data_IF_895571153811
#
_entry.id   IF_895571153811
#
_cell.length_a   1.000
_cell.length_b   1.000
_cell.length_c   1.000
_cell.angle_alpha   90.00
_cell.angle_beta   90.00
_cell.angle_gamma   90.00
#
_symmetry.space_group_name_H-M   'P 1'
#
loop_
_entity.id
_entity.type
_entity.pdbx_description
1 polymer ?
#
# COMPACT_ATOMS: atom_id res chain seq x y z
N UNK A 1 5.92 -16.17 -4.79
CA UNK A 1 7.51 -15.58 -4.26
C UNK A 1 7.05 -14.21 -5.58
N UNK A 2 8.06 -13.33 -6.05
CA UNK A 2 7.99 -12.22 -6.80
C UNK A 2 7.61 -13.05 -8.78
N UNK A 3 6.91 -12.07 -9.22
CA UNK A 3 6.10 -12.03 -10.63
C UNK A 3 5.59 -13.78 -10.58
N UNK A 4 4.50 -13.61 -9.69
CA UNK A 4 3.68 -15.04 -10.01
C UNK A 4 2.45 -14.50 -11.08
N UNK A 5 2.13 -13.52 -11.05
CA UNK A 5 0.67 -12.90 -11.48
C UNK A 5 1.71 -12.00 -12.86
N UNK A 6 1.88 -12.75 -14.05
CA UNK A 6 2.27 -12.54 -15.21
C UNK A 6 1.55 -12.09 -16.52
N UNK A 7 1.89 -11.96 -17.66
CA UNK A 7 0.93 -11.88 -18.85
C UNK A 7 -0.05 -13.24 -19.18
N UNK A 8 0.94 -14.13 -18.76
CA UNK A 8 0.75 -15.81 -19.14
C UNK A 8 -0.76 -15.87 -17.82
N UNK A 9 -0.31 -15.34 -16.84
CA UNK A 9 -1.23 -16.24 -15.35
C UNK A 9 -1.86 -15.37 -15.30
N UNK A 10 -2.61 -14.01 -15.32
CA UNK A 10 -3.20 -13.15 -15.41
C UNK A 10 -4.41 -13.78 -16.06
N UNK A 11 -4.50 -13.71 -17.05
CA UNK A 11 -5.78 -14.21 -18.27
C UNK A 11 -6.48 -15.69 -17.21
N UNK A 12 -6.47 -15.81 -16.44
CA UNK A 12 -6.99 -17.29 -15.30
C UNK A 12 -7.26 -17.00 -14.59
N UNK A 13 -6.98 -16.09 -13.96
CA UNK A 13 -7.65 -15.43 -12.67
C UNK A 13 -8.98 -14.93 -12.62
N UNK A 14 -9.59 -15.50 -11.56
CA UNK A 14 -11.02 -15.21 -11.33
C UNK A 14 -11.85 -14.55 -10.47
N UNK A 15 -10.87 -13.98 -9.64
CA UNK A 15 -11.38 -13.73 -8.42
C UNK A 15 -11.58 -11.70 -8.82
N UNK A 16 -12.49 -11.36 -8.02
CA UNK A 16 -13.10 -9.86 -7.70
C UNK A 16 -11.68 -9.09 -7.45
N UNK A 17 -10.68 -9.37 -6.27
CA UNK A 17 -9.94 -8.74 -5.53
C UNK A 17 -8.82 -9.44 -5.48
N UNK A 18 -7.73 -8.64 -5.82
CA UNK A 18 -6.15 -9.75 -5.82
C UNK A 18 -5.34 -8.43 -4.68
N UNK A 19 -5.38 -9.25 -3.48
CA UNK A 19 -4.44 -8.74 -2.16
C UNK A 19 -2.92 -9.18 -2.30
N UNK A 20 -2.06 -7.97 -2.23
CA UNK A 20 -0.70 -8.32 -2.91
C UNK A 20 0.03 -8.67 -1.04
N UNK A 21 -0.20 -9.69 -0.84
CA UNK A 21 0.78 -9.96 0.44
C UNK A 21 2.08 -10.47 0.45
N UNK A 22 2.43 -10.63 -0.79
CA UNK A 22 4.05 -10.75 -0.83
C UNK A 22 4.58 -9.48 -1.68
N UNK A 23 5.55 -8.64 -1.89
CA UNK A 23 6.75 -7.98 -2.50
C UNK A 23 6.77 -8.02 -4.21
N UNK A 24 6.39 -7.14 -4.75
CA UNK A 24 5.78 -7.41 -6.04
C UNK A 24 5.68 -8.54 -6.95
N UNK A 25 4.31 -9.14 -6.55
CA UNK A 25 4.12 -10.51 -6.91
C UNK A 25 3.56 -10.27 -8.59
N UNK A 26 3.34 -9.35 -8.86
CA UNK A 26 1.91 -8.99 -10.21
C UNK A 26 3.47 -8.09 -10.97
N UNK A 27 3.75 -8.40 -12.45
CA UNK A 27 4.32 -8.04 -13.16
C UNK A 27 3.21 -6.63 -13.53
N UNK A 28 3.67 -5.69 -14.36
CA UNK A 28 3.07 -4.93 -15.21
C UNK A 28 2.07 -5.32 -16.14
N UNK A 29 2.38 -6.23 -16.87
CA UNK A 29 1.78 -6.65 -17.96
C UNK A 29 0.59 -7.37 -17.39
N UNK A 30 1.11 -8.03 -16.50
CA UNK A 30 0.12 -8.76 -15.51
C UNK A 30 -1.21 -8.18 -14.62
N UNK A 31 -0.73 -6.82 -14.10
CA UNK A 31 -1.58 -5.72 -13.76
C UNK A 31 -2.69 -5.24 -14.63
N UNK A 32 -1.83 -4.76 -16.39
CA UNK A 32 -2.79 -4.25 -17.13
C UNK A 32 -4.18 -5.37 -17.48
N UNK A 33 -3.92 -6.85 -17.59
CA UNK A 33 -4.38 -6.94 -17.76
C UNK A 33 -5.73 -7.57 -16.68
N UNK A 34 -5.47 -7.83 -15.13
CA UNK A 34 -6.45 -7.73 -13.98
C UNK A 34 -6.94 -5.99 -14.01
N UNK A 35 -6.67 -5.73 -14.48
CA UNK A 35 -7.48 -3.91 -14.41
C UNK A 35 -8.53 -4.19 -15.98
N UNK A 36 -8.18 -4.82 -16.81
CA UNK A 36 -9.04 -4.63 -17.72
C UNK A 36 -10.28 -5.77 -17.93
N UNK A 37 -9.57 -6.75 -16.70
CA UNK A 37 -11.09 -7.78 -16.20
C UNK A 37 -11.66 -6.78 -15.23
N UNK A 38 -11.64 -6.02 -14.54
CA UNK A 38 -12.06 -5.41 -13.55
C UNK A 38 -11.78 -5.80 -12.58
N UNK A 39 -10.93 -6.50 -12.39
CA UNK A 39 -9.95 -6.96 -10.91
C UNK A 39 -9.21 -5.85 -10.69
N UNK A 40 -9.75 -5.82 -9.00
CA UNK A 40 -9.46 -4.96 -7.93
C UNK A 40 -8.19 -5.65 -7.46
N UNK A 41 -6.70 -4.29 -7.94
CA UNK A 41 -5.59 -4.99 -7.31
C UNK A 41 -4.90 -4.20 -6.15
N UNK A 42 -5.30 -4.99 -4.75
CA UNK A 42 -5.01 -3.92 -3.45
C UNK A 42 -3.39 -4.34 -3.65
N UNK A 43 -2.35 -2.87 -3.99
CA UNK A 43 -1.37 -2.88 -4.06
C UNK A 43 -0.45 -3.47 -2.93
N UNK A 44 0.95 -4.44 -3.21
CA UNK A 44 1.94 -4.25 -2.00
C UNK A 44 1.98 -3.78 -1.15
N UNK A 45 2.49 -2.39 -1.78
CA UNK A 45 2.83 -1.60 -0.97
C UNK A 45 1.50 -1.03 0.06
N UNK A 46 0.27 -1.20 -0.25
CA UNK A 46 -0.01 -1.10 0.87
C UNK A 46 -0.83 -2.20 1.41
N UNK A 47 -0.89 -3.31 0.81
CA UNK A 47 -1.24 -4.50 1.69
C UNK A 47 -0.49 -5.63 2.37
N UNK A 48 0.50 -4.85 2.33
CA UNK A 48 1.70 -5.15 2.81
C UNK A 48 2.26 -4.90 4.34
N UNK A 49 2.05 -3.52 4.19
CA UNK A 49 3.16 -2.17 4.84
C UNK A 49 2.93 -2.78 6.38
N UNK A 50 2.11 -3.51 7.15
CA UNK A 50 1.83 -4.14 8.21
C UNK A 50 3.33 -4.18 9.30
N UNK A 51 4.11 -5.06 8.45
CA UNK A 51 5.17 -5.19 8.75
C UNK A 51 5.94 -4.20 9.21
N UNK A 52 6.28 -2.89 8.69
CA UNK A 52 6.71 -1.89 8.93
C UNK A 52 6.04 -0.83 9.62
N UNK A 53 4.56 -0.52 9.62
CA UNK A 53 3.82 0.01 10.26
C UNK A 53 4.28 -0.55 12.12
N UNK A 54 4.35 -1.91 12.42
CA UNK A 54 4.81 -2.54 13.58
C UNK A 54 6.27 -2.32 13.58
N UNK A 55 7.16 -2.17 12.80
CA UNK A 55 8.52 -2.11 13.09
C UNK A 55 8.28 -0.28 13.65
N UNK A 56 7.16 1.15 13.14
CA UNK A 56 7.20 2.09 13.49
C UNK A 56 6.92 2.25 15.14
N UNK A 57 5.85 1.22 15.32
CA UNK A 57 5.55 1.04 16.51
C UNK A 57 6.07 1.02 17.76
N UNK A 58 7.43 -0.02 17.57
CA UNK A 58 8.55 -0.60 18.31
C UNK A 58 9.20 0.43 18.52
N UNK A 59 9.73 1.12 17.52
CA UNK A 59 10.48 2.54 17.92
C UNK A 59 9.88 3.60 18.66
N UNK A 60 8.76 3.81 18.57
CA UNK A 60 7.84 4.73 19.05
C UNK A 60 7.89 4.09 20.75
N UNK A 61 7.53 2.89 20.95
CA UNK A 61 7.36 2.55 22.10
C UNK A 61 8.83 2.55 22.92
N UNK A 62 10.05 1.88 22.26
CA UNK A 62 11.38 1.74 22.83
C UNK A 62 11.25 3.62 23.32
N UNK A 63 11.40 4.50 22.44
CA UNK A 63 11.63 5.89 22.81
C UNK A 63 10.76 6.15 24.02
N UNK A 64 9.97 5.58 24.41
CA UNK A 64 8.91 5.86 25.66
C UNK A 64 9.40 5.01 27.14
N UNK A 65 9.48 3.57 26.58
CA UNK A 65 10.19 2.22 27.52
C UNK A 65 8.77 2.15 28.10
N UNK A 66 7.83 1.95 26.95
CA UNK A 66 6.22 1.51 27.24
C UNK A 66 5.98 1.23 26.29
N UNK A 67 5.46 -0.32 26.91
CA UNK A 67 5.02 -1.22 25.69
C UNK A 67 3.48 -1.49 25.86
N UNK A 68 3.07 -1.40 24.30
CA UNK A 68 2.04 -1.83 24.30
C UNK A 68 1.50 -3.19 24.09
N UNK A 69 -0.28 -3.41 24.89
CA UNK A 69 -0.30 -4.98 24.53
C UNK A 69 -0.99 -5.20 23.09
N UNK A 70 -0.74 -6.51 22.92
CA UNK A 70 -1.03 -6.80 21.63
C UNK A 70 -2.37 -5.90 20.92
N UNK A 71 -3.21 -6.14 21.56
CA UNK A 71 -4.82 -5.23 20.77
C UNK A 71 -4.76 -3.85 20.65
N UNK A 72 -3.98 -3.21 21.65
CA UNK A 72 -3.27 -1.84 21.20
C UNK A 72 -2.48 -1.70 20.50
N UNK A 73 -1.70 -2.54 20.20
CA UNK A 73 -1.17 -2.74 18.46
C UNK A 73 -1.80 -3.13 17.26
N UNK A 74 -2.92 -4.34 17.43
CA UNK A 74 -3.38 -4.42 16.32
C UNK A 74 -4.43 -2.95 16.18
N UNK A 75 -5.08 -2.48 17.29
CA UNK A 75 -6.40 -1.24 16.81
C UNK A 75 -5.37 -0.63 16.51
N UNK A 76 -4.01 0.31 16.90
CA UNK A 76 -3.70 1.27 16.16
C UNK A 76 -3.16 0.65 14.70
N UNK A 77 -3.08 -0.70 14.38
CA UNK A 77 -2.54 -1.13 13.02
C UNK A 77 -3.71 -0.94 12.01
N UNK A 78 -4.71 -1.15 12.78
CA UNK A 78 -5.93 -1.51 11.87
C UNK A 78 -6.36 0.32 11.51
N UNK A 79 -5.90 1.25 12.30
CA UNK A 79 -6.44 2.94 12.33
C UNK A 79 -5.60 3.29 11.19
N UNK A 80 -4.27 3.01 10.83
CA UNK A 80 -3.35 3.35 10.23
C UNK A 80 -4.13 2.97 8.75
N UNK A 81 -3.76 1.50 8.71
CA UNK A 81 -4.37 1.23 7.46
C UNK A 81 -5.40 1.42 6.87
N UNK A 82 -6.75 1.52 7.78
CA UNK A 82 -7.96 2.07 6.99
C UNK A 82 -7.97 3.18 6.87
N UNK A 83 -7.11 4.24 6.95
CA UNK A 83 -6.84 5.30 6.81
C UNK A 83 -6.43 5.34 5.41
N UNK A 84 -4.86 4.73 5.34
CA UNK A 84 -4.12 4.87 4.14
C UNK A 84 -5.27 4.05 2.80
N UNK A 85 -6.03 2.66 2.85
CA UNK A 85 -7.00 2.45 2.40
C UNK A 85 -8.21 3.19 1.87
N UNK A 86 -8.76 3.90 2.57
CA UNK A 86 -9.53 5.74 1.94
C UNK A 86 -8.66 6.10 1.28
N UNK A 87 -7.66 6.70 1.66
CA UNK A 87 -6.81 7.99 0.79
C UNK A 87 -6.61 7.26 -0.41
N UNK A 88 -6.26 6.22 -0.55
CA UNK A 88 -5.52 5.07 -2.16
C UNK A 88 -6.95 5.21 -2.50
N UNK A 89 -8.21 4.38 -2.15
CA UNK A 89 -9.33 4.53 -2.98
C UNK A 89 -9.71 5.75 -3.67
N UNK A 90 -10.37 6.85 -2.18
CA UNK A 90 -10.54 8.40 -3.30
C UNK A 90 -9.69 8.49 -3.73
N UNK A 91 -8.14 8.85 -4.04
CA UNK A 91 -7.31 9.19 -4.92
C UNK A 91 -7.63 8.25 -6.45
N UNK A 92 -7.41 6.94 -6.25
CA UNK A 92 -7.79 6.17 -7.69
C UNK A 92 -9.00 6.82 -8.12
N UNK A 93 -10.53 7.11 -7.73
CA UNK A 93 -11.87 6.82 -7.88
C UNK A 93 -11.63 8.87 -8.26
N UNK A 94 -10.68 9.57 -7.63
CA UNK A 94 -11.55 10.76 -8.33
C UNK A 94 -10.02 11.10 -9.35
N UNK A 95 -9.04 10.64 -9.59
CA UNK A 95 -8.14 10.78 -10.56
C UNK A 95 -8.37 9.67 -12.13
N UNK A 96 -9.03 8.52 -11.51
CA UNK A 96 -9.61 7.64 -12.78
C UNK A 96 -8.05 6.77 -12.80
N UNK A 97 -7.69 6.06 -12.00
CA UNK A 97 -6.62 5.57 -11.68
C UNK A 97 -5.99 4.26 -10.93
N UNK A 98 -5.65 3.14 -11.62
CA UNK A 98 -5.28 1.85 -10.48
C UNK A 98 -4.88 2.42 -9.25
N UNK A 99 -5.57 2.03 -8.19
CA UNK A 99 -4.43 1.61 -6.86
C UNK A 99 -3.57 1.19 -6.73
N UNK A 100 -2.60 1.17 -7.65
CA UNK A 100 -1.19 0.63 -7.33
C UNK A 100 -0.71 2.41 -7.65
N UNK A 101 -1.21 2.96 -9.29
CA UNK A 101 -0.48 4.17 -9.12
C UNK A 101 -1.15 5.26 -8.06
N UNK A 102 -2.40 4.92 -7.56
CA UNK A 102 -2.73 6.31 -6.63
C UNK A 102 -1.87 6.03 -5.24
N UNK A 103 -1.56 4.76 -4.37
CA UNK A 103 -0.82 4.30 -3.84
C UNK A 103 0.72 5.22 -3.88
N UNK A 104 1.42 4.85 -5.04
CA UNK A 104 2.81 5.80 -5.63
C UNK A 104 2.62 7.21 -5.65
N UNK A 105 1.44 7.48 -6.06
CA UNK A 105 1.02 8.88 -6.20
C UNK A 105 0.63 9.52 -4.92
N UNK A 106 0.37 8.67 -4.08
CA UNK A 106 0.00 9.51 -2.31
C UNK A 106 1.83 9.15 -1.76
N UNK A 107 2.29 8.45 -2.20
CA UNK A 107 3.66 8.06 -1.43
C UNK A 107 4.59 9.44 -1.80
N UNK A 108 4.90 9.30 -2.69
CA UNK A 108 5.89 10.80 -3.94
C UNK A 108 5.53 11.97 -3.36
N UNK A 109 4.14 12.47 -3.40
CA UNK A 109 3.32 13.67 -3.29
C UNK A 109 3.64 13.89 -1.47
N UNK A 110 3.46 12.96 -0.55
CA UNK A 110 4.04 13.08 0.77
C UNK A 110 5.19 13.64 0.79
N UNK A 111 5.95 13.10 0.03
CA UNK A 111 8.03 13.15 0.27
C UNK A 111 8.24 14.31 -0.72
N UNK A 112 7.38 14.72 -1.91
CA UNK A 112 7.57 16.00 -2.49
C UNK A 112 7.35 17.24 -1.73
N UNK A 113 5.93 17.44 -1.08
CA UNK A 113 5.39 18.35 -0.29
C UNK A 113 6.22 18.49 0.96
N UNK A 114 6.72 17.31 1.91
CA UNK A 114 7.29 17.41 3.13
C UNK A 114 8.89 18.35 2.41
N UNK A 115 9.41 18.15 1.57
CA UNK A 115 10.61 18.72 0.55
C UNK A 115 10.26 20.17 0.67
N UNK A 116 9.57 20.57 -0.58
CA UNK A 116 8.90 21.46 -0.59
C UNK A 116 8.84 22.59 0.33
N UNK A 117 8.23 22.16 1.28
CA UNK A 117 7.55 22.59 2.90
C UNK A 117 9.04 23.30 3.48
N UNK A 118 9.60 22.19 4.07
CA UNK A 118 11.13 22.64 4.12
C UNK A 118 12.77 23.37 3.74
N UNK A 119 11.75 23.43 2.32
CA UNK A 119 12.92 24.62 1.04
C UNK A 119 13.95 23.24 0.97
N UNK A 120 15.38 23.86 0.02
CA UNK A 120 16.23 23.68 -0.38
C UNK A 120 17.00 24.81 0.84
N UNK A 121 17.85 24.03 1.96
CA UNK A 121 18.72 24.99 2.54
C UNK A 121 20.06 23.87 2.98
N UNK A 122 21.23 24.71 3.03
CA UNK A 122 21.83 25.54 3.88
C UNK A 122 20.75 26.66 3.68
#
# INVERSE_FOLDING_TARGET
LADSITAVTAPGIKAKIVVEGANAPTTPAGDAILASNGILVVPDILANSGGVIVSYFEWVQDKQNYFWSADEVKDNLNSILMKAIVEVSTTAASKNITWREAALMLGVSRVAEAHRLRGLYP
#
